data_IF_731074614721
#
_entry.id   IF_731074614721
#
_cell.length_a   1.000
_cell.length_b   1.000
_cell.length_c   1.000
_cell.angle_alpha   90.00
_cell.angle_beta   90.00
_cell.angle_gamma   90.00
#
_symmetry.space_group_name_H-M   'P 1'
#
loop_
_entity.id
_entity.type
_entity.pdbx_description
1 polymer ?
#
# COMPACT_ATOMS: atom_id res chain seq x y z
N UNK A 1 -1.06 -15.32 2.17
CA UNK A 1 -1.32 -14.25 1.49
C UNK A 1 0.06 -13.29 2.48
N UNK A 2 0.46 -12.32 1.20
CA UNK A 2 1.88 -11.40 2.00
C UNK A 2 0.72 -10.19 2.57
N UNK A 3 1.77 -9.32 3.48
CA UNK A 3 0.94 -8.07 4.10
C UNK A 3 2.16 -6.87 3.94
N UNK A 4 1.99 -6.11 3.84
CA UNK A 4 2.99 -4.85 3.99
C UNK A 4 2.05 -3.57 3.60
N UNK A 5 2.77 -2.55 3.85
CA UNK A 5 2.22 -1.53 4.38
C UNK A 5 2.44 -0.34 2.74
N UNK A 6 1.85 0.33 2.63
CA UNK A 6 1.56 1.39 1.15
C UNK A 6 2.78 2.40 1.21
N UNK A 7 3.63 2.15 0.53
CA UNK A 7 4.86 3.57 0.36
C UNK A 7 4.37 4.61 0.13
N UNK A 8 4.10 4.43 -1.34
CA UNK A 8 2.99 5.84 -1.86
C UNK A 8 2.46 5.22 -2.95
N UNK A 9 1.04 5.88 -2.97
CA UNK A 9 -0.05 5.81 -4.50
C UNK A 9 -0.12 6.53 -4.91
N UNK A 10 -0.52 6.82 -6.62
CA UNK A 10 -0.35 7.70 -7.32
C UNK A 10 -1.81 7.59 -8.25
N UNK A 11 -2.82 8.67 -7.16
CA UNK A 11 -4.19 8.14 -7.33
C UNK A 11 -4.61 8.46 -8.92
N UNK A 12 -3.99 9.55 -9.64
CA UNK A 12 -3.66 10.06 -10.78
C UNK A 12 -3.34 8.83 -12.13
N UNK A 13 -2.52 8.47 -11.87
CA UNK A 13 -1.88 7.14 -12.50
C UNK A 13 -2.00 5.97 -12.15
N UNK A 14 -2.89 5.51 -11.18
CA UNK A 14 -3.16 4.52 -10.29
C UNK A 14 -2.44 3.30 -10.02
N UNK A 15 -1.30 3.69 -9.71
CA UNK A 15 -0.06 2.69 -9.22
C UNK A 15 0.51 3.05 -8.32
N UNK A 16 1.55 2.66 -7.49
CA UNK A 16 2.71 2.89 -6.53
C UNK A 16 2.88 1.42 -5.85
N UNK A 17 3.66 1.36 -4.86
CA UNK A 17 4.53 0.62 -4.61
C UNK A 17 4.23 0.03 -3.10
N UNK A 18 4.23 -1.39 -2.41
CA UNK A 18 3.51 -1.54 -1.25
C UNK A 18 5.13 -2.13 -0.45
N UNK A 19 5.19 -1.93 0.54
CA UNK A 19 6.76 -2.59 1.46
C UNK A 19 6.21 -4.00 2.02
N UNK A 20 6.74 -5.06 1.77
CA UNK A 20 5.98 -6.29 2.18
C UNK A 20 7.08 -6.26 3.53
N UNK A 21 6.13 -6.84 4.81
CA UNK A 21 6.42 -6.83 6.26
C UNK A 21 8.02 -7.37 6.56
N UNK A 22 8.02 -8.67 5.80
CA UNK A 22 8.82 -9.42 6.11
C UNK A 22 10.28 -9.55 5.68
N UNK A 23 10.13 -9.32 4.32
CA UNK A 23 11.40 -8.82 3.35
C UNK A 23 11.94 -7.53 2.96
N UNK A 24 11.22 -6.50 3.36
CA UNK A 24 11.54 -5.22 2.84
C UNK A 24 11.44 -4.82 1.17
N UNK A 25 10.56 -5.87 0.88
CA UNK A 25 10.68 -5.78 -0.85
C UNK A 25 9.93 -5.28 -1.08
N UNK A 26 10.09 -3.82 -2.42
CA UNK A 26 9.26 -2.86 -2.59
C UNK A 26 8.57 -3.93 -3.99
N UNK A 27 6.84 -3.93 -3.79
CA UNK A 27 5.91 -4.57 -4.52
C UNK A 27 5.30 -3.99 -5.12
N UNK A 28 5.18 -3.86 -6.94
CA UNK A 28 4.29 -2.63 -7.38
C UNK A 28 3.03 -3.46 -7.25
N UNK A 29 2.45 -2.61 -6.98
CA UNK A 29 0.33 -2.50 -7.18
C UNK A 29 0.07 -1.93 -8.33
N UNK A 30 -1.05 -2.08 -9.03
CA UNK A 30 -2.20 -1.06 -9.93
C UNK A 30 -3.10 -1.06 -9.23
N UNK A 31 -3.97 -0.52 -9.55
CA UNK A 31 -5.26 0.06 -9.18
C UNK A 31 -6.40 -1.31 -9.85
N UNK A 32 -6.00 -1.75 -10.89
CA UNK A 32 -7.04 -2.74 -11.33
C UNK A 32 -6.82 -4.05 -10.36
N UNK A 33 -5.70 -4.23 -9.18
CA UNK A 33 -5.86 -5.39 -8.25
C UNK A 33 -6.60 -4.95 -6.63
N UNK A 34 -6.71 -3.71 -7.04
CA UNK A 34 -7.20 -3.17 -5.82
C UNK A 34 -9.40 -3.26 -5.83
N UNK A 35 -9.79 -3.69 -4.75
CA UNK A 35 -11.51 -4.07 -4.52
C UNK A 35 -11.91 -2.90 -5.27
N UNK A 36 -12.66 -2.28 -5.57
CA UNK A 36 -13.42 -1.54 -6.10
C UNK A 36 -13.82 -0.31 -5.08
N UNK A 37 -13.99 -0.99 -4.17
CA UNK A 37 -14.57 -0.07 -2.71
C UNK A 37 -13.37 0.08 -2.00
N UNK A 38 -11.93 -0.25 -2.46
CA UNK A 38 -10.56 0.17 -1.29
C UNK A 38 -9.89 1.48 -1.96
N UNK A 39 -9.68 2.31 -1.14
CA UNK A 39 -8.72 3.35 -1.43
C UNK A 39 -7.44 3.01 -0.72
N UNK A 40 -6.35 2.82 -1.06
CA UNK A 40 -5.12 3.12 -0.55
C UNK A 40 -4.67 4.19 -0.66
N UNK A 41 -3.68 4.64 0.97
CA UNK A 41 -2.97 5.61 0.52
C UNK A 41 -2.03 5.17 1.44
N UNK A 42 -0.48 6.24 1.40
CA UNK A 42 0.41 5.86 1.90
C UNK A 42 0.41 5.93 3.65
N UNK A 43 1.15 4.42 4.06
CA UNK A 43 0.71 4.61 5.04
C UNK A 43 -0.21 2.96 5.63
N UNK A 44 -1.29 2.54 4.71
CA UNK A 44 -2.22 2.17 5.08
C UNK A 44 -1.49 0.40 4.91
N UNK A 45 -2.06 -0.51 5.95
CA UNK A 45 -1.45 -1.82 5.70
C UNK A 45 -2.69 -2.50 5.02
N UNK A 46 -2.09 -3.23 4.03
CA UNK A 46 -2.67 -4.30 2.85
C UNK A 46 -2.20 -5.64 3.15
N UNK A 47 -2.81 -6.58 2.47
CA UNK A 47 -2.85 -7.85 2.28
C UNK A 47 -3.02 -7.91 1.32
N UNK A 48 -2.08 -9.20 0.89
CA UNK A 48 -2.32 -8.92 -0.79
C UNK A 48 -1.30 -10.24 -1.38
N UNK A 49 -1.88 -11.16 -2.54
CA UNK A 49 -0.44 -12.19 -3.07
C UNK A 49 0.04 -11.74 -3.87
N UNK A 50 1.51 -11.97 -3.75
CA UNK A 50 2.58 -11.94 -4.44
C UNK A 50 2.80 -12.28 -6.36
N UNK A 51 2.38 -12.04 -7.33
CA UNK A 51 2.64 -12.15 -8.83
C UNK A 51 3.97 -12.12 -8.95
N UNK A 52 4.38 -12.58 -10.44
CA UNK A 52 5.48 -11.94 -11.16
C UNK A 52 5.20 -11.63 -12.09
N UNK A 53 5.81 -10.34 -12.63
CA UNK A 53 5.65 -8.69 -13.62
C UNK A 53 6.42 -9.21 -14.27
N UNK A 54 6.19 -8.23 -15.59
CA UNK A 54 7.62 -8.32 -16.38
C UNK A 54 8.92 -7.24 -15.98
N UNK A 55 8.53 -6.63 -14.72
CA UNK A 55 9.14 -5.61 -13.97
C UNK A 55 9.74 -5.84 -12.84
N UNK A 56 9.27 -7.07 -12.07
CA UNK A 56 9.38 -7.81 -10.87
C UNK A 56 8.01 -8.08 -10.03
N UNK A 57 8.59 -7.92 -9.32
CA UNK A 57 6.83 -8.44 -7.84
C UNK A 57 6.04 -7.62 -8.28
N UNK A 58 4.69 -8.30 -8.84
CA UNK A 58 3.68 -7.35 -8.08
C UNK A 58 2.21 -7.87 -7.47
N UNK A 59 2.03 -6.70 -7.06
CA UNK A 59 0.53 -7.47 -5.87
C UNK A 59 -0.50 -7.81 -6.60
N UNK A 60 -1.19 -8.06 -6.47
CA UNK A 60 -2.33 -9.72 -6.86
C UNK A 60 -3.65 -8.75 -5.86
N UNK A 61 -4.82 -8.68 -6.08
CA UNK A 61 -5.80 -9.38 -5.03
C UNK A 61 -5.98 -8.41 -3.60
N UNK A 62 -5.33 -7.10 -3.97
CA UNK A 62 -4.57 -6.34 -2.52
C UNK A 62 -5.84 -6.13 -1.71
N UNK A 63 -5.93 -6.14 -0.69
CA UNK A 63 -7.52 -5.87 0.30
C UNK A 63 -6.62 -5.30 1.43
N UNK A 64 -7.22 -4.01 2.15
CA UNK A 64 -7.27 -3.34 2.97
C UNK A 64 -7.45 -3.90 4.15
N UNK A 65 -6.40 -3.77 5.14
CA UNK A 65 -6.42 -4.22 6.41
C UNK A 65 -6.33 -3.31 7.31
N UNK A 66 -5.61 -2.59 7.33
CA UNK A 66 -6.06 -1.12 8.36
C UNK A 66 -5.57 0.45 7.78
N UNK A 67 -6.53 1.06 7.78
CA UNK A 67 -5.75 2.69 7.08
C UNK A 67 -5.17 3.35 8.64
N UNK A 68 -4.27 4.38 7.46
CA UNK A 68 -2.84 4.39 8.36
C UNK A 68 -3.81 5.68 9.59
N UNK A 69 -3.07 5.29 10.81
CA UNK A 69 -3.54 6.40 11.68
C UNK A 69 -4.13 7.59 11.21
N UNK A 70 -5.23 8.88 11.47
CA UNK A 70 -4.70 10.16 10.99
C UNK A 70 -4.02 10.89 12.06
N UNK A 71 -3.26 9.89 13.61
CA UNK A 71 -2.54 10.66 14.79
C UNK A 71 -1.37 10.87 14.16
N UNK A 72 -1.06 9.42 13.18
CA UNK A 72 -0.09 9.60 13.33
C UNK A 72 0.85 10.76 11.95
N UNK A 73 0.06 11.30 11.07
CA UNK A 73 -0.11 12.67 9.95
C UNK A 73 0.12 13.70 11.43
N UNK A 74 -0.75 13.79 12.26
CA UNK A 74 -0.75 14.71 12.89
C UNK A 74 0.30 15.43 13.57
N UNK A 75 1.12 13.83 14.09
CA UNK A 75 1.94 13.69 15.24
C UNK A 75 3.23 14.41 14.17
N UNK A 76 3.09 14.11 13.06
CA UNK A 76 4.18 14.67 12.17
C UNK A 76 3.98 16.35 11.84
N UNK A 77 3.12 16.87 11.84
CA UNK A 77 2.87 17.67 11.93
C UNK A 77 2.93 18.54 13.23
N UNK A 78 3.39 17.70 14.04
CA UNK A 78 4.11 18.70 15.36
C UNK A 78 2.49 18.88 16.36
N UNK A 79 2.64 18.70 16.07
CA UNK A 79 1.46 18.65 16.97
C UNK A 79 1.22 19.65 18.25
N UNK A 80 1.46 19.49 18.00
CA UNK A 80 1.03 20.25 18.43
C UNK A 80 1.32 20.11 19.51
N UNK A 81 1.18 20.92 19.52
CA UNK A 81 1.18 21.08 20.17
C UNK A 81 1.36 20.86 20.41
#
# INVERSE_FOLDING_TARGET
MATGNVKWFNHEKGYGFIIQNDEDAEIFVHRTELNQEIRISEGDRVEFEIGNGPKGLIAQKVQLLEKAPPETRLAASGLFD
#
